data_IF_185351463341
#
_entry.id   IF_185351463341
#
_cell.length_a   1.000
_cell.length_b   1.000
_cell.length_c   1.000
_cell.angle_alpha   90.00
_cell.angle_beta   90.00
_cell.angle_gamma   90.00
#
_symmetry.space_group_name_H-M   'P 1'
#
loop_
_entity.id
_entity.type
_entity.pdbx_description
1 polymer ?
#
# COMPACT_ATOMS: atom_id res chain seq x y z
N UNK A 1 -7.48 -4.08 21.23
CA UNK A 1 -6.88 -4.28 20.49
C UNK A 1 -5.42 -4.91 19.87
N UNK A 2 -5.04 -5.88 19.90
CA UNK A 2 -3.38 -6.16 19.84
C UNK A 2 -2.96 -5.55 18.14
N UNK A 3 -1.67 -4.92 18.30
CA UNK A 3 -0.77 -4.67 16.93
C UNK A 3 0.03 -5.75 16.63
N UNK A 4 0.34 -6.19 15.93
CA UNK A 4 1.58 -6.93 15.35
C UNK A 4 2.16 -6.39 13.88
N UNK A 5 3.72 -6.09 14.24
CA UNK A 5 3.94 -5.13 12.75
C UNK A 5 5.42 -6.49 12.20
N UNK A 6 5.64 -6.71 10.94
CA UNK A 6 6.39 -7.14 10.79
C UNK A 6 7.61 -6.07 10.34
N UNK A 7 8.49 -5.88 11.47
CA UNK A 7 9.40 -5.20 11.98
C UNK A 7 10.55 -5.19 11.02
N UNK A 8 10.67 -6.51 10.16
CA UNK A 8 12.01 -6.80 9.59
C UNK A 8 11.15 -6.19 8.06
N UNK A 9 10.36 -6.54 7.68
CA UNK A 9 9.66 -5.96 6.21
C UNK A 9 9.66 -4.46 6.39
N UNK A 10 9.15 -3.84 6.96
CA UNK A 10 9.40 -2.29 7.40
C UNK A 10 10.65 -1.47 7.54
N UNK A 11 11.26 -2.17 8.13
CA UNK A 11 12.69 -1.64 7.98
C UNK A 11 13.60 -1.78 6.86
N UNK A 12 13.71 -2.94 6.18
CA UNK A 12 13.90 -2.93 4.55
C UNK A 12 13.18 -2.53 3.51
N UNK A 13 12.16 -2.20 3.69
CA UNK A 13 11.32 -1.33 2.34
C UNK A 13 11.86 -0.18 3.07
N UNK A 14 11.80 0.43 4.63
CA UNK A 14 12.15 2.04 4.79
C UNK A 14 13.64 2.03 4.22
N UNK A 15 14.77 1.48 4.24
CA UNK A 15 15.89 1.68 3.92
C UNK A 15 15.89 1.48 2.44
N UNK A 16 14.75 0.66 1.46
CA UNK A 16 14.64 0.75 0.05
C UNK A 16 14.56 2.71 0.04
N UNK A 17 13.39 3.02 0.31
CA UNK A 17 12.93 4.63 0.16
C UNK A 17 13.83 5.02 0.32
N UNK A 18 14.96 4.89 1.40
CA UNK A 18 15.71 5.95 1.99
C UNK A 18 17.07 6.08 0.83
N UNK A 19 17.13 4.90 0.60
CA UNK A 19 18.11 4.25 -0.86
C UNK A 19 18.02 5.37 -1.99
N UNK A 20 16.81 5.21 -2.06
CA UNK A 20 15.52 5.40 -3.52
C UNK A 20 15.70 7.18 -3.64
N UNK A 21 15.46 7.68 -2.66
CA UNK A 21 14.84 8.85 -2.69
C UNK A 21 16.63 9.60 -2.50
N UNK A 22 17.59 9.51 -1.47
CA UNK A 22 18.96 9.81 -1.89
C UNK A 22 19.60 9.61 -3.32
N UNK A 23 19.84 8.29 -3.26
CA UNK A 23 20.13 7.99 -4.96
C UNK A 23 19.56 8.86 -5.68
N UNK A 24 18.17 8.61 -6.05
CA UNK A 24 17.73 9.68 -7.11
C UNK A 24 17.90 11.20 -7.06
N UNK A 25 18.21 12.07 -6.32
CA UNK A 25 18.75 13.04 -5.67
C UNK A 25 20.78 13.38 -6.40
N UNK A 26 21.21 12.29 -5.83
CA UNK A 26 22.62 12.21 -6.08
C UNK A 26 22.75 12.13 -7.92
N UNK A 27 21.70 11.03 -8.42
CA UNK A 27 21.57 10.97 -10.15
C UNK A 27 21.35 12.24 -10.94
N UNK A 28 20.17 12.77 -9.97
CA UNK A 28 19.57 14.25 -10.66
C UNK A 28 21.32 15.54 -10.75
N UNK A 29 21.46 15.51 -9.34
CA UNK A 29 22.59 15.98 -9.29
C UNK A 29 23.67 16.19 -9.79
N UNK A 30 24.17 14.89 -10.62
CA UNK A 30 25.04 14.66 -11.31
C UNK A 30 25.19 14.54 -12.22
N UNK A 31 23.70 14.53 -13.02
CA UNK A 31 23.35 15.28 -13.96
C UNK A 31 23.34 16.72 -14.29
N UNK A 32 22.55 17.39 -13.04
CA UNK A 32 22.78 18.94 -13.18
C UNK A 32 24.41 19.59 -13.59
N UNK A 33 25.69 18.59 -12.52
CA UNK A 33 26.92 18.61 -12.68
C UNK A 33 27.94 18.57 -13.73
N UNK A 34 27.40 17.88 -14.86
CA UNK A 34 27.77 17.05 -16.20
C UNK A 34 27.04 18.40 -16.81
N UNK A 35 25.75 19.01 -17.02
CA UNK A 35 25.42 19.64 -17.50
C UNK A 35 26.34 21.24 -17.27
N UNK A 36 26.70 21.39 -16.14
CA UNK A 36 27.35 22.74 -15.88
C UNK A 36 28.56 22.74 -15.87
N UNK A 37 29.18 21.94 -16.11
CA UNK A 37 30.89 21.73 -16.31
C UNK A 37 31.49 20.80 -16.93
N UNK A 38 30.54 20.08 -17.66
CA UNK A 38 30.67 19.46 -18.74
C UNK A 38 31.80 19.59 -19.98
N UNK A 39 32.09 20.85 -20.22
CA UNK A 39 32.85 21.99 -21.14
C UNK A 39 33.96 22.25 -20.58
N UNK A 40 34.16 22.27 -19.29
CA UNK A 40 35.17 22.76 -18.50
C UNK A 40 36.22 21.46 -18.07
N UNK A 41 35.06 20.18 -17.92
CA UNK A 41 36.38 18.85 -17.92
C UNK A 41 36.38 18.10 -19.11
N UNK A 42 36.12 19.29 -20.60
CA UNK A 42 36.18 18.16 -21.41
C UNK A 42 35.45 17.05 -21.74
N UNK A 43 34.82 16.91 -20.85
CA UNK A 43 33.48 15.93 -21.23
C UNK A 43 32.51 15.77 -22.70
N UNK A 44 31.89 17.91 -22.28
CA UNK A 44 31.20 18.03 -23.64
C UNK A 44 31.64 18.77 -24.90
N UNK A 45 31.94 18.60 -25.93
CA UNK A 45 32.45 18.66 -27.07
C UNK A 45 31.86 18.52 -28.17
N UNK A 46 31.80 19.85 -29.03
CA UNK A 46 31.04 19.87 -30.19
C UNK A 46 31.07 18.88 -31.10
N UNK A 47 32.09 17.72 -30.97
CA UNK A 47 32.22 16.35 -31.70
C UNK A 47 30.66 15.04 -31.22
N UNK A 48 30.83 15.35 -29.83
CA UNK A 48 30.02 14.41 -28.71
C UNK A 48 28.57 14.89 -28.13
N UNK A 49 28.00 16.41 -28.96
CA UNK A 49 26.85 16.64 -28.04
C UNK A 49 25.73 16.09 -28.17
N UNK A 50 25.55 15.30 -29.73
CA UNK A 50 24.58 14.27 -29.42
C UNK A 50 24.15 13.32 -28.92
N UNK A 51 25.63 12.53 -28.42
CA UNK A 51 25.78 11.72 -27.48
C UNK A 51 25.65 11.61 -26.04
N UNK A 52 26.15 13.04 -25.98
CA UNK A 52 25.84 13.90 -24.57
C UNK A 52 24.77 14.06 -23.99
N UNK A 53 23.48 14.69 -24.45
CA UNK A 53 22.44 14.70 -24.73
C UNK A 53 21.77 13.59 -24.36
N UNK A 54 21.71 12.50 -25.18
CA UNK A 54 21.32 11.04 -25.18
C UNK A 54 21.86 10.46 -24.07
N UNK A 55 22.52 10.92 -23.49
CA UNK A 55 23.39 10.55 -21.83
C UNK A 55 22.39 11.17 -20.97
N UNK A 56 22.35 12.34 -21.16
CA UNK A 56 21.79 13.38 -20.10
C UNK A 56 20.28 12.81 -20.37
N UNK A 57 19.42 12.64 -21.09
CA UNK A 57 18.35 11.95 -21.33
C UNK A 57 18.15 10.67 -20.33
N UNK A 58 19.10 9.95 -20.18
CA UNK A 58 19.32 8.50 -19.84
C UNK A 58 19.18 8.56 -18.01
N UNK A 59 19.97 9.44 -17.87
CA UNK A 59 20.20 10.09 -16.48
C UNK A 59 18.79 10.59 -16.05
N UNK A 60 18.34 11.33 -16.70
CA UNK A 60 16.42 12.49 -16.00
C UNK A 60 15.83 11.21 -15.87
N UNK A 61 15.85 10.59 -17.18
CA UNK A 61 15.05 9.06 -16.67
C UNK A 61 15.13 8.46 -15.70
N UNK A 62 16.00 7.91 -15.62
CA UNK A 62 16.77 7.23 -14.46
C UNK A 62 16.70 7.70 -13.24
N UNK A 63 16.37 8.79 -12.76
CA UNK A 63 16.52 9.51 -11.91
C UNK A 63 14.91 9.94 -11.19
N UNK A 64 13.95 9.92 -12.48
CA UNK A 64 12.53 9.77 -12.63
C UNK A 64 12.36 8.64 -11.99
N UNK A 65 12.50 7.40 -12.25
CA UNK A 65 12.32 5.97 -12.26
C UNK A 65 12.72 6.07 -10.56
N UNK A 66 13.92 6.13 -10.19
CA UNK A 66 14.43 5.91 -9.21
C UNK A 66 13.48 6.91 -7.87
N UNK A 67 13.26 8.16 -8.06
CA UNK A 67 12.31 8.59 -7.16
C UNK A 67 11.16 7.79 -7.07
N UNK A 68 10.80 7.86 -8.14
CA UNK A 68 9.19 7.07 -7.95
C UNK A 68 9.19 6.11 -7.04
N UNK A 69 10.32 4.82 -7.13
CA UNK A 69 10.42 4.38 -6.13
C UNK A 69 10.56 4.56 -4.41
N UNK A 70 11.38 5.33 -4.48
CA UNK A 70 11.30 6.02 -3.84
C UNK A 70 10.51 7.11 -2.40
N UNK A 71 9.56 7.51 -3.77
CA UNK A 71 8.17 8.22 -3.23
C UNK A 71 7.52 6.84 -2.64
N UNK A 72 7.30 5.91 -3.52
CA UNK A 72 6.10 4.63 -3.03
C UNK A 72 6.52 4.09 -1.20
N UNK A 73 8.26 3.88 -1.18
CA UNK A 73 8.47 3.15 0.07
C UNK A 73 8.39 4.24 1.13
N UNK A 74 8.75 5.77 0.53
CA UNK A 74 8.47 7.07 1.60
C UNK A 74 7.35 7.38 2.21
N UNK A 75 6.39 7.18 0.96
CA UNK A 75 4.81 7.50 1.37
C UNK A 75 4.43 6.12 2.52
N UNK A 76 4.65 5.01 2.42
CA UNK A 76 4.46 3.99 2.76
C UNK A 76 4.58 3.58 4.59
N UNK A 77 6.10 3.72 4.45
CA UNK A 77 6.66 4.07 5.55
C UNK A 77 7.46 4.86 6.95
N UNK A 78 7.79 5.89 5.76
CA UNK A 78 8.09 7.27 6.37
C UNK A 78 7.39 8.95 6.72
N UNK A 79 6.34 8.61 5.65
CA UNK A 79 5.15 9.59 5.53
C UNK A 79 4.63 9.54 6.99
N UNK A 80 4.59 10.94 7.75
CA UNK A 80 3.08 11.17 8.83
C UNK A 80 2.23 10.64 8.12
N UNK A 81 1.72 10.44 7.09
CA UNK A 81 0.16 10.17 6.78
C UNK A 81 0.34 8.85 6.55
N UNK A 82 1.52 7.88 6.76
CA UNK A 82 1.01 6.42 6.51
C UNK A 82 0.16 6.16 6.72
N UNK A 83 -0.27 4.67 5.98
CA UNK A 83 -1.65 3.69 5.75
C UNK A 83 -2.10 3.38 6.98
N UNK A 84 -0.48 2.56 8.24
CA UNK A 84 -0.63 2.41 9.15
C UNK A 84 -1.08 3.13 10.30
N UNK A 85 -0.83 4.44 10.37
CA UNK A 85 -1.25 5.22 11.36
C UNK A 85 -2.80 5.31 11.26
N UNK A 86 -3.00 5.74 10.13
CA UNK A 86 -4.39 5.60 10.04
C UNK A 86 -5.20 4.73 10.31
N UNK A 87 -5.16 3.58 10.26
CA UNK A 87 -5.49 2.39 10.09
C UNK A 87 -6.35 1.95 11.98
N UNK A 88 -4.17 2.54 12.62
CA UNK A 88 -4.53 2.72 14.40
C UNK A 88 -5.62 3.27 14.74
N UNK A 89 -5.12 4.64 14.32
CA UNK A 89 -6.24 5.59 14.78
C UNK A 89 -7.80 5.09 14.60
N UNK A 90 -8.12 4.79 13.67
CA UNK A 90 -9.66 4.77 13.24
C UNK A 90 -10.17 3.23 13.82
N UNK A 91 -9.64 1.83 14.19
CA UNK A 91 -9.48 0.65 15.06
C UNK A 91 -9.75 1.23 16.23
N UNK A 92 -8.72 2.41 16.77
CA UNK A 92 -8.70 2.24 18.38
C UNK A 92 -10.05 2.24 19.18
N UNK A 93 -10.04 1.60 20.31
CA UNK A 93 -11.13 1.08 20.84
C UNK A 93 -11.89 -0.12 20.68
N UNK A 94 -11.22 -0.51 19.20
CA UNK A 94 -12.01 -2.39 19.31
C UNK A 94 -11.55 -3.36 19.94
N UNK A 95 -12.24 -4.35 20.19
CA UNK A 95 -12.17 -5.17 21.40
C UNK A 95 -10.76 -5.70 21.51
N UNK A 96 -10.20 -5.71 22.40
CA UNK A 96 -9.03 -6.48 23.06
C UNK A 96 -8.80 -7.93 22.74
N UNK A 97 -9.52 -8.57 22.37
CA UNK A 97 -9.42 -9.99 21.16
C UNK A 97 -9.39 -9.62 19.86
N UNK A 98 -9.12 -7.93 19.07
CA UNK A 98 -8.70 -8.44 18.22
C UNK A 98 -7.59 -7.95 17.56
N UNK A 99 -7.15 -8.31 16.50
CA UNK A 99 -5.45 -8.49 16.16
C UNK A 99 -5.09 -7.67 14.83
N UNK A 100 -4.63 -6.75 14.96
CA UNK A 100 -4.18 -5.88 13.70
C UNK A 100 -2.70 -6.21 12.84
N UNK A 101 -2.47 -6.86 12.14
CA UNK A 101 -1.59 -7.16 11.39
C UNK A 101 -1.11 -6.32 10.07
N UNK A 102 0.14 -6.20 10.65
CA UNK A 102 0.57 -4.74 9.46
C UNK A 102 1.60 -5.37 9.06
N UNK A 103 1.79 -5.27 7.13
CA UNK A 103 3.01 -5.37 6.57
C UNK A 103 3.16 -7.05 6.31
N UNK A 104 2.06 -7.69 6.72
CA UNK A 104 2.22 -9.55 6.84
C UNK A 104 2.16 -9.90 5.40
N UNK A 105 2.71 -11.21 5.23
CA UNK A 105 1.73 -11.87 4.15
C UNK A 105 0.70 -12.67 4.75
N UNK A 106 -0.22 -13.02 3.32
CA UNK A 106 -0.52 -12.64 2.05
C UNK A 106 -0.43 -10.78 1.20
N UNK A 107 -1.20 -10.33 2.72
CA UNK A 107 -1.69 -8.97 2.36
C UNK A 107 -1.20 -7.82 3.56
N UNK A 108 -0.95 -6.66 3.07
CA UNK A 108 0.14 -5.64 4.12
C UNK A 108 -0.84 -5.50 5.43
N UNK A 109 -2.38 -5.37 5.41
CA UNK A 109 -3.01 -5.30 6.58
C UNK A 109 -4.45 -5.93 6.74
N UNK A 110 -4.24 -6.97 7.86
CA UNK A 110 -5.56 -7.72 8.20
C UNK A 110 -5.29 -7.93 9.59
N UNK A 111 -7.01 -7.30 10.15
CA UNK A 111 -7.42 -7.59 10.88
C UNK A 111 -8.21 -8.98 11.55
N UNK A 112 -7.62 -9.42 12.23
CA UNK A 112 -8.20 -10.58 12.90
C UNK A 112 -9.50 -10.52 14.05
N UNK A 113 -10.36 -10.55 14.10
CA UNK A 113 -11.63 -10.91 14.98
C UNK A 113 -12.27 -11.73 15.52
N UNK A 114 -12.76 -12.20 16.82
CA UNK A 114 -13.19 -13.19 17.29
C UNK A 114 -14.52 -13.85 16.01
N UNK A 115 -15.20 -12.90 15.42
CA UNK A 115 -15.50 -13.48 14.21
C UNK A 115 -15.48 -14.03 12.52
N UNK A 116 -14.20 -13.42 12.73
CA UNK A 116 -13.14 -13.86 11.25
C UNK A 116 -11.64 -13.13 11.26
N UNK A 117 -11.63 -13.37 9.84
CA UNK A 117 -10.86 -12.23 9.22
C UNK A 117 -10.77 -11.12 7.98
N UNK A 118 -10.25 -10.53 8.10
CA UNK A 118 -10.76 -9.49 7.46
C UNK A 118 -9.38 -8.76 6.41
N UNK A 119 -9.59 -9.17 5.07
CA UNK A 119 -7.72 -8.33 4.62
C UNK A 119 -8.58 -7.11 3.58
N UNK A 120 -7.41 -5.87 4.44
CA UNK A 120 -7.82 -4.56 4.38
C UNK A 120 -6.75 -4.09 3.24
N UNK A 121 -7.28 -3.82 2.05
CA UNK A 121 -6.44 -3.22 1.17
C UNK A 121 -6.87 -1.48 1.04
N UNK A 122 -5.32 -0.83 1.37
CA UNK A 122 -5.33 0.71 1.72
C UNK A 122 -5.21 1.29 0.74
N UNK A 123 -5.61 2.46 0.43
CA UNK A 123 -5.44 3.23 -0.85
C UNK A 123 -5.47 4.84 -0.38
N UNK A 124 -4.08 5.66 -0.95
CA UNK A 124 -3.85 7.23 -0.62
C UNK A 124 -4.82 7.61 -1.67
N UNK A 125 -5.19 7.39 -2.36
CA UNK A 125 -5.63 8.71 -3.38
C UNK A 125 -6.52 9.71 -2.47
N UNK A 126 -6.52 10.70 -3.16
CA UNK A 126 -7.58 11.63 -2.99
C UNK A 126 -8.32 12.34 -4.50
N UNK A 127 -9.37 12.56 -4.24
CA UNK A 127 -10.66 13.32 -5.37
C UNK A 127 -11.79 12.09 -5.45
N UNK A 128 -12.08 12.14 -6.81
CA UNK A 128 -13.28 11.60 -7.72
C UNK A 128 -12.64 10.16 -7.74
N UNK A 129 -13.03 8.80 -6.88
CA UNK A 129 -12.78 7.69 -7.26
C UNK A 129 -13.96 6.66 -8.12
N UNK A 130 -13.99 6.16 -8.76
CA UNK A 130 -14.93 5.45 -9.56
C UNK A 130 -14.83 4.40 -9.55
N UNK A 131 -16.08 3.19 -9.21
CA UNK A 131 -15.87 2.14 -10.09
C UNK A 131 -17.19 1.84 -10.97
N UNK A 132 -16.99 1.72 -12.20
CA UNK A 132 -18.23 0.97 -12.97
C UNK A 132 -17.92 0.18 -14.11
N UNK A 133 -18.60 -0.36 -14.26
CA UNK A 133 -18.18 -1.51 -15.31
C UNK A 133 -17.28 -2.69 -15.35
N UNK A 134 -17.24 -3.14 -14.14
CA UNK A 134 -15.63 -3.17 -13.34
C UNK A 134 -14.43 -2.85 -13.76
N UNK A 135 -14.26 -1.43 -13.66
CA UNK A 135 -13.42 -0.47 -14.30
C UNK A 135 -12.91 0.19 -12.97
N UNK A 136 -12.02 0.54 -12.58
CA UNK A 136 -11.58 1.42 -11.44
C UNK A 136 -11.31 2.32 -12.27
N UNK A 137 -11.52 3.97 -11.79
CA UNK A 137 -10.98 4.89 -12.63
C UNK A 137 -10.65 5.97 -11.62
N UNK A 138 -9.55 7.10 -12.04
CA UNK A 138 -9.42 7.78 -10.83
C UNK A 138 -9.11 9.16 -11.25
N UNK A 139 -9.71 10.59 -11.38
CA UNK A 139 -8.98 11.17 -11.67
C UNK A 139 -8.33 12.07 -11.58
N UNK A 140 -7.06 12.36 -11.97
CA UNK A 140 -5.73 12.78 -11.64
C UNK A 140 -5.55 13.72 -13.06
N UNK A 141 -5.06 14.74 -12.54
CA UNK A 141 -3.82 15.42 -13.81
C UNK A 141 -3.08 14.75 -13.85
N UNK A 142 -2.05 14.94 -15.65
CA UNK A 142 -1.09 14.18 -15.80
C UNK A 142 -0.07 14.74 -15.58
N UNK A 143 0.17 15.85 -14.66
CA UNK A 143 1.22 16.51 -13.61
C UNK A 143 0.94 15.83 -12.56
N UNK A 144 0.04 15.90 -12.26
CA UNK A 144 -0.08 14.89 -10.71
C UNK A 144 0.49 13.40 -10.86
N UNK A 145 0.24 12.82 -12.29
CA UNK A 145 0.29 11.71 -12.25
C UNK A 145 1.91 11.21 -12.79
N UNK A 146 2.87 12.29 -13.34
CA UNK A 146 3.94 12.22 -13.43
C UNK A 146 4.73 12.40 -12.42
N UNK A 147 4.49 13.85 -11.58
CA UNK A 147 5.62 14.14 -10.54
C UNK A 147 4.46 14.78 -9.44
N UNK A 148 3.35 14.21 -9.29
CA UNK A 148 2.36 14.11 -8.21
C UNK A 148 3.17 12.95 -7.29
N UNK A 149 2.83 12.80 -6.04
CA UNK A 149 3.07 12.20 -4.91
C UNK A 149 2.25 11.07 -4.64
N UNK A 150 1.09 11.13 -5.63
CA UNK A 150 0.09 10.51 -5.02
C UNK A 150 0.44 8.49 -5.94
N UNK A 151 -0.05 7.51 -5.38
CA UNK A 151 0.45 6.40 -6.00
C UNK A 151 -0.73 5.97 -6.95
N UNK A 152 -0.70 5.39 -8.49
CA UNK A 152 -1.69 4.47 -8.77
C UNK A 152 -2.50 3.83 -8.50
N UNK A 153 -4.12 4.00 -8.60
CA UNK A 153 -5.06 3.50 -8.16
C UNK A 153 -4.67 1.50 -8.19
N UNK A 154 -4.15 1.45 -9.45
CA UNK A 154 -4.11 0.18 -9.02
C UNK A 154 -5.66 -0.73 -9.99
N UNK A 155 -5.59 -2.15 -9.63
CA UNK A 155 -6.69 -2.89 -9.42
C UNK A 155 -7.26 -2.79 -7.93
N UNK A 156 -7.51 -2.46 -7.24
CA UNK A 156 -8.12 -2.94 -5.74
C UNK A 156 -9.19 -4.21 -5.94
N UNK A 157 -10.09 -4.58 -6.80
CA UNK A 157 -10.42 -5.68 -7.01
C UNK A 157 -9.57 -7.07 -7.19
N UNK A 158 -8.68 -6.80 -8.21
CA UNK A 158 -7.82 -7.90 -8.42
C UNK A 158 -7.13 -8.10 -6.99
N UNK A 159 -6.17 -7.33 -6.72
CA UNK A 159 -5.63 -6.66 -4.69
C UNK A 159 -6.24 -8.22 -3.61
N UNK A 160 -7.58 -7.39 -3.57
CA UNK A 160 -8.07 -8.02 -2.77
C UNK A 160 -9.15 -9.39 -2.97
N UNK A 161 -8.99 -10.03 -4.45
CA UNK A 161 -9.10 -10.97 -4.86
C UNK A 161 -8.16 -12.02 -4.27
N UNK A 162 -6.53 -11.61 -4.91
CA UNK A 162 -5.88 -12.37 -4.24
C UNK A 162 -5.39 -12.74 -3.52
N UNK A 163 -5.53 -11.54 -2.29
CA UNK A 163 -5.64 -11.02 -0.90
C UNK A 163 -6.01 -12.78 -0.50
N UNK A 164 -7.45 -12.71 -0.31
CA UNK A 164 -8.62 -13.50 -0.34
C UNK A 164 -8.54 -15.04 -0.53
N UNK A 165 -7.80 -15.26 -1.54
CA UNK A 165 -7.48 -16.31 -2.21
C UNK A 165 -6.53 -16.82 -1.92
N UNK A 166 -5.11 -16.55 -1.33
CA UNK A 166 -3.98 -16.57 -0.40
C UNK A 166 -4.04 -16.89 0.66
N UNK A 167 -5.00 -15.91 1.67
CA UNK A 167 -5.98 -16.34 3.06
C UNK A 167 -6.26 -17.47 3.04
N UNK A 168 -7.19 -17.89 2.25
CA UNK A 168 -8.00 -19.11 2.33
C UNK A 168 -7.05 -20.22 2.05
N UNK A 169 -5.66 -19.90 0.94
CA UNK A 169 -5.09 -21.38 0.90
C UNK A 169 -4.48 -21.95 2.32
N UNK A 170 -3.85 -20.58 3.01
CA UNK A 170 -3.11 -20.68 4.28
C UNK A 170 -4.15 -21.18 5.52
N UNK A 171 -5.32 -21.01 5.63
CA UNK A 171 -6.19 -21.68 6.41
C UNK A 171 -6.78 -23.32 5.45
N UNK A 172 -6.51 -23.46 4.29
CA UNK A 172 -7.05 -24.71 3.92
C UNK A 172 -6.18 -25.60 4.49
N UNK A 173 -4.94 -25.27 4.01
CA UNK A 173 -3.36 -25.64 4.29
C UNK A 173 -3.43 -25.95 5.97
N UNK A 174 -3.44 -24.79 6.62
CA UNK A 174 -2.82 -25.11 8.35
C UNK A 174 -4.00 -25.57 8.90
N UNK A 175 -5.70 -25.33 8.97
CA UNK A 175 -6.66 -25.53 9.44
C UNK A 175 -7.93 -26.34 8.59
N UNK A 176 -7.16 -27.35 7.99
CA UNK A 176 -8.19 -28.16 7.01
C UNK A 176 -9.80 -28.10 7.51
N UNK A 177 -9.84 -28.39 8.40
CA UNK A 177 -11.46 -28.79 9.18
C UNK A 177 -12.04 -27.62 9.73
N UNK A 178 -11.57 -25.97 9.53
CA UNK A 178 -12.53 -25.11 10.12
C UNK A 178 -12.76 -24.53 8.94
N UNK A 179 -14.21 -23.83 9.03
CA UNK A 179 -14.34 -22.82 7.41
C UNK A 179 -14.34 -21.35 8.83
N UNK A 180 -13.04 -20.88 8.36
CA UNK A 180 -13.12 -19.56 8.40
C UNK A 180 -13.95 -18.61 7.90
N UNK A 181 -14.66 -17.48 8.37
CA UNK A 181 -14.76 -16.05 7.61
C UNK A 181 -13.84 -15.46 7.38
N UNK A 182 -14.10 -14.90 5.74
CA UNK A 182 -13.11 -14.10 4.82
C UNK A 182 -14.00 -13.22 4.21
N UNK A 183 -13.29 -12.17 4.82
CA UNK A 183 -13.93 -10.63 4.40
C UNK A 183 -12.97 -9.83 3.47
N UNK A 184 -13.05 -9.13 2.70
CA UNK A 184 -12.53 -8.32 1.79
C UNK A 184 -12.93 -6.97 2.04
N UNK A 185 -12.38 -5.59 2.36
CA UNK A 185 -12.34 -4.43 2.57
C UNK A 185 -11.21 -3.61 1.45
N UNK A 186 -11.87 -2.59 0.66
CA UNK A 186 -10.78 -1.71 0.09
C UNK A 186 -11.37 -0.03 0.92
N UNK A 187 -10.23 0.44 1.33
CA UNK A 187 -10.58 1.55 2.39
C UNK A 187 -9.00 2.62 1.83
N UNK A 188 -10.34 3.37 1.20
CA UNK A 188 -9.64 4.88 0.85
C UNK A 188 -9.18 6.04 2.14
N UNK A 189 -8.10 5.95 2.39
CA UNK A 189 -7.48 7.11 3.14
C UNK A 189 -6.63 8.56 2.75
N UNK A 190 -7.30 8.89 1.68
CA UNK A 190 -7.23 10.55 1.28
C UNK A 190 -8.73 11.41 1.79
N UNK A 191 -8.18 12.26 2.22
CA UNK A 191 -9.07 13.60 3.25
C UNK A 191 -10.16 13.63 2.31
N UNK A 192 -9.65 13.77 1.01
CA UNK A 192 -10.48 14.26 0.22
C UNK A 192 -11.11 13.39 -1.10
N UNK A 193 -10.56 11.99 -0.91
CA UNK A 193 -11.83 11.10 -1.15
C UNK A 193 -13.03 11.06 -1.53
N UNK A 194 -13.81 11.17 -2.91
CA UNK A 194 -15.20 10.68 -3.03
C UNK A 194 -15.07 9.81 -3.55
N UNK A 195 -15.89 8.93 -3.23
CA UNK A 195 -16.69 7.62 -3.75
C UNK A 195 -17.41 6.92 -4.23
N UNK A 196 -17.32 6.93 -6.14
CA UNK A 196 -18.75 6.46 -6.43
C UNK A 196 -18.48 5.10 -7.45
N UNK A 197 -19.36 4.28 -6.80
CA UNK A 197 -19.08 2.69 -6.38
C UNK A 197 -20.11 1.55 -6.71
N UNK A 198 -19.85 0.93 -7.71
CA UNK A 198 -21.45 0.56 -8.10
C UNK A 198 -21.31 -0.79 -7.31
N UNK A 199 -22.12 -1.69 -7.08
CA UNK A 199 -22.06 -2.75 -5.74
C UNK A 199 -21.03 -3.83 -6.33
N UNK A 200 -20.24 -4.30 -4.96
CA UNK A 200 -19.42 -4.81 -5.17
C UNK A 200 -19.26 -5.42 -3.90
N UNK A 201 -18.96 -7.59 -4.43
CA UNK A 201 -18.75 -8.43 -3.49
C UNK A 201 -17.93 -8.05 -2.13
N UNK A 202 -17.18 -7.02 -2.21
CA UNK A 202 -16.36 -6.72 -0.78
C UNK A 202 -16.98 -5.09 -0.56
N UNK A 203 -16.66 -4.96 0.76
CA UNK A 203 -17.19 -3.51 1.09
C UNK A 203 -16.11 -2.24 0.58
N UNK A 204 -16.22 -1.51 -0.09
CA UNK A 204 -15.66 -0.25 -0.46
C UNK A 204 -16.04 1.17 0.22
N UNK A 205 -15.05 1.66 1.29
CA UNK A 205 -15.25 2.79 2.34
C UNK A 205 -14.28 3.72 2.43
N UNK A 206 -14.10 4.65 2.79
CA UNK A 206 -13.81 5.90 3.61
C UNK A 206 -12.80 5.31 4.94
N UNK A 207 -11.57 5.19 5.18
CA UNK A 207 -10.73 4.78 6.34
C UNK A 207 -11.69 5.57 7.48
N UNK A 208 -12.03 6.85 7.28
CA UNK A 208 -13.46 6.51 8.78
C UNK A 208 -14.48 6.20 9.09
N UNK A 209 -15.21 5.50 8.29
CA UNK A 209 -16.28 4.73 7.78
C UNK A 209 -15.77 3.10 8.40
N UNK A 210 -14.56 2.68 8.65
CA UNK A 210 -14.19 1.26 8.33
C UNK A 210 -14.53 0.85 9.62
N UNK A 211 -14.77 1.49 11.07
CA UNK A 211 -14.60 1.38 12.36
C UNK A 211 -16.02 0.90 12.51
N UNK A 212 -17.13 1.60 12.38
CA UNK A 212 -18.17 1.41 11.88
C UNK A 212 -18.73 0.51 10.96
N UNK A 213 -18.32 0.31 9.89
CA UNK A 213 -18.88 -0.94 9.06
C UNK A 213 -18.28 -2.43 9.70
N UNK A 214 -17.35 -2.28 10.62
CA UNK A 214 -17.14 -3.61 11.23
C UNK A 214 -17.75 -4.01 12.22
N UNK A 215 -18.59 -3.09 12.60
CA UNK A 215 -19.41 -3.46 14.29
C UNK A 215 -20.88 -3.53 13.23
N UNK A 216 -20.46 -2.63 12.35
CA UNK A 216 -22.66 -2.62 12.17
C UNK A 216 -22.94 -3.84 10.81
N UNK A 217 -23.43 -3.07 9.73
CA UNK A 217 -23.33 -4.15 8.40
C UNK A 217 -22.31 -5.30 8.28
N UNK A 218 -20.93 -4.80 8.19
CA UNK A 218 -20.04 -5.80 7.84
C UNK A 218 -19.48 -7.02 9.23
N UNK A 219 -20.34 -6.88 10.38
CA UNK A 219 -20.05 -7.74 11.28
C UNK A 219 -20.52 -9.40 11.00
N UNK A 220 -18.86 -10.21 11.36
CA UNK A 220 -19.14 -11.17 11.01
C UNK A 220 -19.57 -12.55 12.26
N UNK A 221 -20.05 -13.22 11.77
CA UNK A 221 -20.81 -14.19 12.83
C UNK A 221 -19.26 -14.85 13.61
N UNK A 222 -19.78 -14.79 14.89
CA UNK A 222 -18.19 -15.50 15.89
C UNK A 222 -18.40 -16.85 15.45
N UNK A 223 -16.95 -17.04 15.61
CA UNK A 223 -16.16 -18.28 15.97
C UNK A 223 -15.52 -18.71 17.23
N UNK A 224 -16.15 -20.34 16.87
CA UNK A 224 -15.34 -20.74 18.44
C UNK A 224 -14.16 -20.19 18.68
N UNK A 225 -13.55 -20.15 20.03
CA UNK A 225 -12.55 -19.92 20.82
C UNK A 225 -11.12 -20.82 20.05
N UNK A 226 -11.54 -21.55 19.82
CA UNK A 226 -10.43 -23.15 19.41
C UNK A 226 -10.16 -22.25 17.62
N UNK A 227 -11.06 -22.14 17.17
CA UNK A 227 -10.94 -21.43 15.66
C UNK A 227 -10.20 -20.04 15.65
N UNK A 228 -10.34 -19.13 16.78
CA UNK A 228 -9.43 -18.34 17.01
C UNK A 228 -8.34 -17.84 17.49
N UNK A 229 -7.52 -18.78 18.01
CA UNK A 229 -6.82 -19.49 18.69
C UNK A 229 -5.49 -20.38 17.08
N UNK A 230 -6.37 -20.81 16.73
CA UNK A 230 -5.83 -21.60 15.24
C UNK A 230 -5.53 -20.60 14.28
N UNK A 231 -6.34 -20.14 14.10
CA UNK A 231 -6.13 -18.69 12.93
C UNK A 231 -4.68 -17.81 13.18
N UNK A 232 -4.75 -17.39 14.72
CA UNK A 232 -3.62 -16.87 14.81
C UNK A 232 -2.30 -17.27 14.95
N UNK A 233 -2.86 -18.47 15.13
CA UNK A 233 -1.24 -19.52 15.21
C UNK A 233 -0.93 -19.46 13.68
N UNK A 234 -1.81 -19.64 12.40
CA UNK A 234 -1.81 -19.62 11.12
C UNK A 234 -0.74 -18.56 10.52
N UNK A 235 -1.28 -17.48 11.09
CA UNK A 235 -0.67 -16.21 10.46
C UNK A 235 0.60 -15.43 11.69
N UNK A 236 1.04 -16.90 12.48
CA UNK A 236 2.01 -16.36 13.32
C UNK A 236 2.06 -15.29 14.53
N UNK A 237 0.62 -14.88 14.72
CA UNK A 237 0.50 -14.37 15.68
C UNK A 237 0.75 -14.94 17.22
N UNK A 238 1.88 -15.08 17.43
CA UNK A 238 2.02 -15.77 18.96
C UNK A 238 1.49 -15.44 20.16
N UNK A 239 0.75 -16.40 21.10
CA UNK A 239 0.23 -15.41 21.81
C UNK A 239 0.93 -15.00 22.86
#
# INVERSE_FOLDING_TARGET
MRIVVNEAKVKRESNIGKFAIYGSLAILMGGLALTLFGQQWGILTPDNIALFYIIYLAILFSGLVVSRVGMYYGNRHLSPRRPELALREQLKGMDRKCSLLLFTEPCDYILIEPSGVTAIIYKTQNGLITYKDNLWKFKTTVVNRLFGREEPLGDPKKEIDLALTRLNAIFTEKIPDQKIPLRGVVVFGGAEAVLEVDPTPYAVLRVDKLKDYLRGEGKLREVPAATQKAVREALGVIG
#
